data_IF_769744921338
#
_entry.id   IF_769744921338
#
_cell.length_a   1.000
_cell.length_b   1.000
_cell.length_c   1.000
_cell.angle_alpha   90.00
_cell.angle_beta   90.00
_cell.angle_gamma   90.00
#
_symmetry.space_group_name_H-M   'P 1'
#
loop_
_entity.id
_entity.type
_entity.pdbx_description
1 polymer ?
#
# COMPACT_ATOMS: atom_id res chain seq x y z
N UNK A 1 2.62 19.07 0.42
CA UNK A 1 2.70 17.73 0.55
C UNK A 1 2.72 17.88 2.52
N UNK A 2 1.44 17.02 2.98
CA UNK A 2 1.70 17.01 3.83
C UNK A 2 1.59 15.86 4.72
N UNK A 3 1.78 15.18 6.32
CA UNK A 3 1.34 14.25 6.83
C UNK A 3 -0.22 14.59 7.53
N UNK A 4 -1.15 13.82 7.03
CA UNK A 4 -2.57 13.97 7.26
C UNK A 4 -2.56 13.81 8.81
N UNK A 5 -3.55 14.93 9.13
CA UNK A 5 -3.65 15.08 10.85
C UNK A 5 -2.53 16.58 11.44
N UNK A 6 -1.11 16.81 10.43
CA UNK A 6 -0.69 17.46 10.71
C UNK A 6 -0.56 18.99 9.80
N UNK A 7 -0.23 20.43 10.67
CA UNK A 7 -0.59 21.54 10.27
C UNK A 7 0.47 21.55 9.29
N UNK A 8 1.91 20.83 9.40
CA UNK A 8 3.28 21.15 9.50
C UNK A 8 3.46 20.40 7.72
N UNK A 9 3.78 21.58 6.91
CA UNK A 9 4.35 21.26 5.68
C UNK A 9 5.69 20.48 5.65
N UNK A 10 5.15 19.63 4.66
CA UNK A 10 6.57 18.45 4.31
C UNK A 10 7.18 19.13 2.94
N UNK A 11 6.72 19.12 1.79
CA UNK A 11 7.35 19.71 0.50
C UNK A 11 6.51 20.52 -0.07
N UNK A 12 6.88 21.64 -0.64
CA UNK A 12 5.74 22.70 -1.41
C UNK A 12 6.70 22.26 -3.07
N UNK A 13 5.85 22.25 -4.27
CA UNK A 13 6.45 22.23 -5.41
C UNK A 13 6.59 23.52 -5.78
N UNK A 14 7.91 23.72 -6.89
CA UNK A 14 8.59 24.79 -7.01
C UNK A 14 9.32 25.67 -5.56
N UNK A 15 9.62 24.94 -4.66
CA UNK A 15 10.20 25.70 -3.41
C UNK A 15 11.17 24.73 -3.08
N UNK A 16 10.73 23.43 -3.04
CA UNK A 16 11.85 22.61 -2.75
C UNK A 16 12.73 21.92 -3.80
N UNK A 17 13.96 21.43 -3.83
CA UNK A 17 14.92 21.03 -4.86
C UNK A 17 14.95 19.61 -4.63
N UNK A 18 15.85 18.74 -5.33
CA UNK A 18 15.74 17.65 -5.35
C UNK A 18 16.92 17.32 -4.16
N UNK A 19 16.43 16.10 -3.55
CA UNK A 19 17.43 16.06 -2.37
C UNK A 19 17.17 16.60 -0.74
N UNK A 20 16.22 17.72 -0.77
CA UNK A 20 15.54 18.20 0.36
C UNK A 20 15.01 17.17 1.35
N UNK A 21 15.35 16.99 2.56
CA UNK A 21 14.77 16.43 3.54
C UNK A 21 13.85 16.55 4.64
N UNK A 22 12.89 15.58 5.31
CA UNK A 22 11.98 16.44 6.44
C UNK A 22 11.80 14.89 6.83
N UNK A 23 12.24 14.88 8.42
CA UNK A 23 12.31 14.00 9.51
C UNK A 23 10.58 14.56 9.74
N UNK A 24 10.12 13.21 9.69
CA UNK A 24 8.69 12.85 10.10
C UNK A 24 8.77 12.66 11.75
N UNK A 25 9.73 12.34 11.91
CA UNK A 25 9.88 11.87 13.68
C UNK A 25 9.90 10.06 13.73
N UNK A 26 8.99 10.22 14.81
CA UNK A 26 8.98 8.56 15.51
C UNK A 26 7.92 8.32 15.45
N UNK A 27 7.42 6.90 14.88
CA UNK A 27 5.68 6.44 14.61
C UNK A 27 5.77 4.99 15.86
N UNK A 28 4.72 5.06 16.21
CA UNK A 28 4.39 3.27 16.63
C UNK A 28 4.33 2.39 15.80
N UNK A 29 5.52 1.12 15.44
CA UNK A 29 4.94 0.29 14.46
C UNK A 29 3.47 -0.36 14.23
N UNK A 30 3.38 0.02 13.17
CA UNK A 30 1.94 -0.68 13.00
C UNK A 30 0.90 0.96 12.86
N UNK A 31 1.65 2.00 13.10
CA UNK A 31 0.82 2.96 12.87
C UNK A 31 0.66 3.44 11.14
N UNK A 32 -0.61 3.80 10.60
CA UNK A 32 -0.85 3.96 9.47
C UNK A 32 -0.69 5.44 9.16
N UNK A 33 0.87 5.93 8.21
CA UNK A 33 1.10 6.76 8.12
C UNK A 33 -0.28 7.50 6.64
N UNK A 34 -0.79 8.41 6.70
CA UNK A 34 -1.73 9.14 5.61
C UNK A 34 -0.88 10.48 5.23
N UNK A 35 -0.31 10.56 3.62
CA UNK A 35 0.15 11.87 3.40
C UNK A 35 -0.90 12.45 2.72
N UNK A 36 -0.99 13.81 2.18
CA UNK A 36 -2.27 14.33 1.75
C UNK A 36 -1.56 15.51 0.86
N UNK A 37 -1.58 15.26 -0.23
CA UNK A 37 -1.68 16.32 -1.42
C UNK A 37 -2.59 17.96 -1.44
N UNK A 38 -2.34 18.66 -1.17
CA UNK A 38 -2.82 19.53 -1.47
C UNK A 38 -3.07 20.78 -2.75
N UNK A 39 -3.65 20.53 -3.23
CA UNK A 39 -3.65 20.83 -4.47
C UNK A 39 -3.96 22.34 -4.43
N UNK A 40 -3.48 23.79 -4.64
CA UNK A 40 -3.36 25.23 -4.52
C UNK A 40 -4.40 25.88 -5.32
N UNK A 41 -4.78 25.27 -6.22
CA UNK A 41 -5.44 26.12 -8.00
C UNK A 41 -6.51 25.46 -7.53
N UNK A 42 -7.09 24.62 -7.06
CA UNK A 42 -8.53 23.45 -7.32
C UNK A 42 -8.98 23.79 -5.80
N UNK A 43 -8.28 23.32 -5.27
CA UNK A 43 -8.47 23.73 -3.14
C UNK A 43 -8.58 22.38 -2.76
N UNK A 44 -8.41 21.39 -4.00
CA UNK A 44 -8.66 19.51 -3.27
C UNK A 44 -7.57 19.54 -2.80
N UNK A 45 -8.15 18.49 -2.40
CA UNK A 45 -6.80 17.26 -1.47
C UNK A 45 -7.03 15.81 -1.57
N UNK A 46 -6.28 15.61 -2.24
CA UNK A 46 -5.68 13.81 -2.44
C UNK A 46 -4.75 13.16 -1.90
N UNK A 47 -5.05 12.11 -0.95
CA UNK A 47 -5.23 11.51 0.19
C UNK A 47 -3.99 9.60 -0.68
N UNK A 48 -2.71 9.44 0.10
CA UNK A 48 -2.52 8.06 0.32
C UNK A 48 -3.20 6.78 0.42
N UNK A 49 -3.14 6.20 -0.12
CA UNK A 49 -3.78 4.79 0.03
C UNK A 49 -5.12 4.27 -0.51
N UNK A 50 -5.72 3.98 -0.28
CA UNK A 50 -7.51 3.34 -0.67
C UNK A 50 -8.02 4.34 -1.47
N UNK A 51 -8.44 4.45 -3.21
CA UNK A 51 -9.46 4.96 -3.69
C UNK A 51 -10.46 5.79 -2.95
N UNK A 52 -11.22 4.88 -2.07
CA UNK A 52 -12.06 5.20 -1.22
C UNK A 52 -11.80 7.00 -0.01
N UNK A 53 -10.74 7.06 0.04
CA UNK A 53 -10.14 8.26 0.62
C UNK A 53 -10.34 9.75 -0.37
N UNK A 54 -10.21 9.18 -1.32
CA UNK A 54 -10.14 10.14 -1.91
C UNK A 54 -11.74 10.52 -2.84
N UNK A 55 -12.02 11.98 -3.16
CA UNK A 55 -13.75 12.80 -3.32
C UNK A 55 -14.05 12.09 -4.26
N UNK A 56 -13.12 11.51 -5.41
CA UNK A 56 -13.68 10.59 -6.76
C UNK A 56 -13.41 9.17 -6.60
N UNK A 57 -12.88 8.82 -5.74
CA UNK A 57 -13.02 7.28 -5.41
C UNK A 57 -12.28 6.63 -6.20
N UNK A 58 -10.84 6.91 -6.54
CA UNK A 58 -9.95 7.15 -7.47
C UNK A 58 -8.45 7.38 -6.23
N UNK A 59 -7.43 6.06 -6.32
CA UNK A 59 -6.37 6.16 -5.91
C UNK A 59 -5.13 7.40 -6.65
N UNK A 60 -4.92 8.54 -5.71
CA UNK A 60 -3.89 9.12 -6.02
C UNK A 60 -2.60 9.39 -5.87
N UNK A 61 -2.04 7.80 -5.51
CA UNK A 61 -1.13 8.43 -4.96
C UNK A 61 -0.38 6.55 -5.67
N UNK A 62 0.47 6.14 -6.01
CA UNK A 62 1.75 5.26 -5.95
C UNK A 62 2.54 5.33 -5.24
N UNK A 63 2.69 3.91 -4.64
CA UNK A 63 4.13 3.66 -3.79
C UNK A 63 4.86 2.01 -4.23
N UNK A 64 6.26 2.04 -4.53
CA UNK A 64 7.05 1.04 -4.46
C UNK A 64 7.73 1.25 -3.45
N UNK A 65 8.65 -0.12 -2.91
CA UNK A 65 9.15 -0.26 -2.19
C UNK A 65 10.59 -1.32 -2.64
N UNK A 66 11.56 -0.87 -2.98
CA UNK A 66 12.49 -1.54 -3.14
C UNK A 66 13.96 -0.77 -2.14
N UNK A 67 14.99 -1.49 -1.68
CA UNK A 67 15.95 -1.64 -1.55
C UNK A 67 15.97 -0.77 0.00
N UNK A 68 15.02 -0.53 1.03
CA UNK A 68 14.99 -0.08 1.68
C UNK A 68 14.19 1.43 1.92
N UNK A 69 13.66 1.90 0.73
CA UNK A 69 13.17 3.00 -0.05
C UNK A 69 12.00 2.74 -0.02
N UNK A 70 11.10 3.85 0.40
CA UNK A 70 10.15 3.48 -0.35
C UNK A 70 9.76 5.20 -1.18
N UNK A 71 9.40 5.03 -2.86
CA UNK A 71 9.35 5.91 -3.52
C UNK A 71 7.64 6.17 -3.75
N UNK A 72 7.23 7.37 -3.77
CA UNK A 72 5.71 7.66 -3.92
C UNK A 72 5.54 8.81 -4.80
N UNK A 73 4.77 8.86 -5.82
CA UNK A 73 4.09 9.11 -6.88
C UNK A 73 2.63 9.69 -6.25
N UNK A 74 2.37 10.92 -6.48
CA UNK A 74 0.73 11.79 -6.90
C UNK A 74 0.34 12.07 -7.75
N UNK A 75 -1.04 11.89 -8.47
CA UNK A 75 -1.87 12.55 -9.05
C UNK A 75 -2.61 13.79 -8.82
N UNK A 76 -2.55 15.07 -9.28
CA UNK A 76 -3.10 16.52 -8.67
C UNK A 76 -4.29 16.57 -9.64
N UNK A 77 -4.91 16.02 -10.33
CA UNK A 77 -5.95 16.28 -11.19
C UNK A 77 -7.26 15.10 -10.68
N UNK A 78 -8.44 15.46 -10.71
CA UNK A 78 -9.18 14.46 -10.97
C UNK A 78 -9.29 13.70 -11.59
N UNK A 79 -10.08 12.42 -11.04
CA UNK A 79 -9.79 10.76 -12.20
C UNK A 79 -8.51 10.29 -12.35
N UNK A 80 -7.54 11.30 -11.33
CA UNK A 80 -5.98 10.54 -11.49
C UNK A 80 -5.51 11.20 -12.35
N UNK A 81 -5.98 12.54 -13.21
CA UNK A 81 -5.12 12.98 -14.12
C UNK A 81 -4.65 11.78 -15.56
N UNK A 82 -3.64 11.57 -15.81
CA UNK A 82 -3.10 11.13 -17.05
C UNK A 82 -2.57 9.67 -16.35
N UNK A 83 -2.72 9.44 -14.82
CA UNK A 83 -1.84 8.06 -14.04
C UNK A 83 -0.85 7.86 -14.04
N UNK A 84 0.58 8.77 -14.84
CA UNK A 84 1.93 8.45 -14.74
C UNK A 84 2.49 9.09 -12.73
N UNK A 85 1.62 9.67 -12.26
CA UNK A 85 1.83 9.79 -10.83
C UNK A 85 3.15 10.54 -10.73
N UNK A 86 3.34 11.52 -11.61
CA UNK A 86 4.44 12.32 -11.40
C UNK A 86 4.19 13.77 -11.28
N UNK A 87 3.38 14.60 -10.44
CA UNK A 87 3.18 15.74 -10.16
C UNK A 87 3.80 16.13 -8.92
N UNK A 88 3.43 15.16 -8.23
CA UNK A 88 4.71 15.36 -6.91
C UNK A 88 5.35 13.79 -6.65
N UNK A 89 6.84 13.96 -6.85
CA UNK A 89 7.53 12.54 -6.36
C UNK A 89 8.10 13.23 -5.22
N UNK A 90 7.90 11.96 -4.31
CA UNK A 90 9.13 12.22 -3.43
C UNK A 90 9.40 10.45 -2.74
N UNK A 91 10.63 9.99 -1.61
CA UNK A 91 10.84 9.17 -1.32
C UNK A 91 11.06 8.77 0.67
N UNK A 92 10.69 7.58 0.80
CA UNK A 92 10.84 7.66 2.56
C UNK A 92 11.93 6.63 2.34
N UNK A 93 12.78 7.09 3.24
CA UNK A 93 14.38 6.05 3.72
C UNK A 93 13.98 4.87 4.70
N UNK A 94 14.61 4.25 4.99
CA UNK A 94 14.43 3.29 6.54
C UNK A 94 13.17 2.44 6.16
N UNK A 95 12.65 2.01 5.19
CA UNK A 95 11.21 1.18 4.86
C UNK A 95 12.09 0.12 4.79
N UNK A 96 10.87 -1.01 4.71
CA UNK A 96 11.29 -2.41 5.36
C UNK A 96 9.85 -2.76 3.87
N UNK A 97 10.11 -3.35 2.74
CA UNK A 97 9.32 -4.16 2.45
C UNK A 97 8.02 -5.06 3.27
N UNK A 98 6.71 -4.80 3.33
CA UNK A 98 6.12 -5.28 4.03
C UNK A 98 6.08 -6.44 3.59
N UNK A 99 6.05 -8.00 4.28
CA UNK A 99 6.50 -9.29 3.91
C UNK A 99 4.97 -9.68 4.44
N UNK A 100 4.28 -9.81 3.54
CA UNK A 100 2.36 -10.12 3.45
C UNK A 100 2.61 -12.06 3.88
N UNK A 101 2.53 -12.37 4.97
CA UNK A 101 2.52 -13.67 5.22
C UNK A 101 1.95 -14.52 5.10
N UNK A 102 2.06 -15.77 3.83
CA UNK A 102 1.10 -16.56 3.61
C UNK A 102 0.59 -17.61 4.41
N UNK A 103 -0.27 -17.54 5.65
CA UNK A 103 -1.03 -18.37 6.31
C UNK A 103 -1.88 -18.85 5.48
N UNK A 104 -2.56 -18.14 4.45
CA UNK A 104 -3.53 -18.82 3.55
C UNK A 104 -3.20 -20.13 2.33
N UNK A 105 -1.77 -19.82 2.15
CA UNK A 105 -1.43 -20.88 1.34
C UNK A 105 -1.32 -22.41 1.99
N UNK A 106 -0.71 -21.77 2.99
CA UNK A 106 -1.05 -23.43 4.64
C UNK A 106 -1.94 -23.94 4.19
N UNK A 107 -2.89 -23.19 5.00
CA UNK A 107 -4.00 -23.56 5.17
C UNK A 107 -4.75 -24.30 3.72
N UNK A 108 -4.45 -23.69 2.29
CA UNK A 108 -5.04 -23.96 1.50
C UNK A 108 -4.46 -25.72 1.33
N UNK A 109 -2.72 -25.77 1.67
CA UNK A 109 -2.32 -27.09 0.83
C UNK A 109 -2.92 -28.04 2.35
N UNK A 110 -3.12 -27.57 3.31
CA UNK A 110 -3.19 -28.32 4.45
C UNK A 110 -4.75 -28.92 4.12
N UNK A 111 -5.60 -28.08 3.94
CA UNK A 111 -7.33 -28.51 3.50
C UNK A 111 -7.08 -29.47 2.35
N UNK A 112 -6.41 -29.41 1.28
CA UNK A 112 -6.53 -29.34 0.14
C UNK A 112 -5.70 -31.01 0.32
N UNK A 113 -4.86 -31.55 1.13
CA UNK A 113 -4.35 -32.74 1.80
C UNK A 113 -5.04 -33.69 2.09
N UNK A 114 -5.89 -32.66 3.80
CA UNK A 114 -6.59 -33.78 3.84
C UNK A 114 -7.69 -33.89 3.39
N UNK A 115 -8.40 -32.82 2.73
CA UNK A 115 -10.05 -33.65 1.88
C UNK A 115 -9.57 -34.71 0.51
N UNK A 116 -7.98 -34.62 0.08
CA UNK A 116 -7.65 -35.51 -0.94
C UNK A 116 -7.47 -36.83 -0.06
N UNK A 117 -6.72 -36.73 1.03
CA UNK A 117 -6.86 -38.02 1.73
C UNK A 117 -7.67 -38.31 2.24
N UNK A 118 -8.89 -37.65 2.70
CA UNK A 118 -10.32 -38.43 3.17
C UNK A 118 -10.83 -39.42 1.79
N UNK A 119 -10.78 -38.05 0.78
CA UNK A 119 -11.04 -39.31 -0.36
C UNK A 119 -10.60 -40.23 -0.60
N UNK A 120 -9.30 -40.16 -1.13
CA UNK A 120 -8.84 -41.98 -0.89
C UNK A 120 -8.92 -42.94 -0.12
N UNK A 121 -9.23 -42.67 1.80
CA UNK A 121 -9.15 -43.61 2.08
C UNK A 121 -11.23 -43.93 2.24
N UNK A 122 -11.63 -43.51 2.12
CA UNK A 122 -13.29 -43.67 1.42
C UNK A 122 -13.58 -44.80 0.22
N UNK A 123 -12.23 -44.85 -0.36
CA UNK A 123 -12.44 -45.53 -1.55
C UNK A 123 -11.89 -46.90 -0.99
N UNK A 124 -11.22 -47.52 -0.14
CA UNK A 124 -10.71 -48.91 -0.24
C UNK A 124 -11.18 -49.50 1.33
N UNK A 125 -12.49 -49.50 1.72
CA UNK A 125 -13.18 -50.14 2.44
C UNK A 125 -14.16 -50.99 1.68
N UNK A 126 -13.32 -51.90 1.44
CA UNK A 126 -14.49 -53.19 0.55
C UNK A 126 -13.22 -54.77 0.37
N UNK A 127 -13.46 -55.40 2.17
CA UNK A 127 -12.34 -56.00 2.36
C UNK A 127 -13.56 -57.63 2.53
N UNK A 128 -13.96 -57.94 1.25
CA UNK A 128 -14.47 -59.24 1.65
C UNK A 128 -13.75 -60.83 1.71
N UNK A 129 -14.54 -61.33 3.38
CA UNK A 129 -13.58 -62.40 3.57
C UNK A 129 -14.44 -63.22 2.76
N UNK A 130 -13.04 -64.54 2.72
CA UNK A 130 -14.36 -65.69 2.05
C UNK A 130 -14.58 -66.47 2.96
#
# INVERSE_FOLDING_TARGET
>A
LYLDGSPDIIFTNGVNVVGDTKSLGFFTAGTELIFRLDVTFSGQSYFSGAASRNPDDVAHAAANTDAGETFVGFEDLPNGGDHDYNDLVFSFSNTVAGTVPEPASWAMMIGGFALGGAALRRRKAAVSFA
#
